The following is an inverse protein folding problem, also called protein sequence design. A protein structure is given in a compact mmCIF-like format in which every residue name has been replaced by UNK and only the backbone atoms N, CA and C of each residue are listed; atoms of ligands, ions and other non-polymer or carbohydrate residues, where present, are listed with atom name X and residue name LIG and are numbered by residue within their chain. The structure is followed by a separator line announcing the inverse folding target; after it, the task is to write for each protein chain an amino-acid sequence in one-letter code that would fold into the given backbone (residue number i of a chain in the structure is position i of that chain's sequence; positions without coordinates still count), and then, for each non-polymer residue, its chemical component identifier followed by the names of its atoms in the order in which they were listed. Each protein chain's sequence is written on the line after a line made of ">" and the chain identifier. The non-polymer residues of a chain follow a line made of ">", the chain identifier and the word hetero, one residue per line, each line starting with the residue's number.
data_IF_908853018408
#
_entry.id   IF_908853018408
#
_cell.length_a   1.000
_cell.length_b   1.000
_cell.length_c   1.000
_cell.angle_alpha   90.00
_cell.angle_beta   90.00
_cell.angle_gamma   90.00
#
_symmetry.space_group_name_H-M   'P 1'
#
loop_
_entity.id
_entity.type
_entity.pdbx_description
1 polymer ?
#
# COMPACT_ATOMS: atom_id res chain seq x y z
N UNK A 1 7.80 -22.87 -21.29
CA UNK A 1 8.35 -23.08 -19.94
C UNK A 1 7.35 -23.69 -18.54
N UNK A 2 8.11 -24.19 -18.39
CA UNK A 2 7.52 -25.35 -17.22
C UNK A 2 7.04 -24.30 -15.95
N UNK A 3 6.82 -25.08 -15.13
CA UNK A 3 5.84 -24.36 -13.94
C UNK A 3 6.79 -23.46 -13.09
N UNK A 4 8.08 -24.42 -12.75
CA UNK A 4 9.18 -23.93 -11.45
C UNK A 4 9.76 -22.55 -12.38
N UNK A 5 9.94 -22.61 -13.45
CA UNK A 5 10.80 -21.37 -14.50
C UNK A 5 9.41 -20.28 -14.68
N UNK A 6 8.31 -20.97 -14.59
CA UNK A 6 7.50 -19.04 -14.39
C UNK A 6 7.54 -18.70 -13.01
N UNK A 7 7.59 -19.59 -11.93
CA UNK A 7 7.67 -19.00 -10.68
C UNK A 7 8.60 -18.06 -10.50
N UNK A 8 9.81 -18.97 -10.95
CA UNK A 8 11.34 -17.69 -10.58
C UNK A 8 11.15 -17.07 -11.65
N UNK A 9 10.67 -16.84 -12.75
CA UNK A 9 10.28 -15.34 -13.27
C UNK A 9 9.30 -14.33 -12.93
N UNK A 10 8.47 -14.98 -12.12
CA UNK A 10 7.01 -13.89 -11.01
C UNK A 10 8.16 -13.36 -9.84
N UNK A 11 8.98 -14.06 -9.09
CA UNK A 11 9.72 -13.80 -8.13
C UNK A 11 10.36 -12.65 -9.11
N UNK A 12 11.70 -12.83 -10.17
CA UNK A 12 12.60 -11.90 -10.74
C UNK A 12 11.40 -10.50 -10.80
N UNK A 13 10.51 -10.56 -11.50
CA UNK A 13 9.27 -9.60 -11.57
C UNK A 13 9.31 -8.39 -10.65
N UNK A 14 8.67 -9.41 -9.82
CA UNK A 14 8.36 -8.85 -8.21
C UNK A 14 9.55 -8.20 -7.48
N UNK A 15 10.88 -8.84 -7.51
CA UNK A 15 12.01 -8.57 -6.78
C UNK A 15 12.33 -7.21 -7.44
N UNK A 16 12.38 -6.99 -8.87
CA UNK A 16 12.68 -5.59 -10.08
C UNK A 16 11.53 -4.22 -9.55
N UNK A 17 10.12 -4.89 -9.23
CA UNK A 17 8.68 -4.09 -8.69
C UNK A 17 9.46 -3.40 -7.77
N UNK A 18 9.97 -4.11 -6.44
CA UNK A 18 10.39 -4.08 -4.89
C UNK A 18 11.61 -3.11 -5.26
N UNK A 19 12.30 -2.98 -5.93
CA UNK A 19 13.67 -2.79 -6.18
C UNK A 19 13.39 -1.36 -6.58
N UNK A 20 12.15 -0.80 -7.57
CA UNK A 20 11.93 0.38 -8.62
C UNK A 20 11.38 0.85 -7.14
N UNK A 21 10.32 0.84 -6.33
CA UNK A 21 9.65 1.15 -5.45
C UNK A 21 10.78 1.49 -4.54
N UNK A 22 11.53 0.91 -3.80
CA UNK A 22 12.96 1.35 -2.81
C UNK A 22 13.41 2.49 -3.55
N UNK A 23 14.12 2.32 -4.40
CA UNK A 23 14.79 3.34 -5.55
C UNK A 23 13.62 4.59 -6.03
N UNK A 24 12.65 4.55 -6.19
CA UNK A 24 12.03 5.70 -6.79
C UNK A 24 12.14 7.15 -5.46
N UNK A 25 12.42 8.11 -6.14
CA UNK A 25 12.75 9.32 -5.58
C UNK A 25 11.09 9.45 -4.44
N UNK A 26 12.11 10.07 -3.01
CA UNK A 26 11.29 10.32 -2.03
C UNK A 26 10.96 11.48 -1.27
N UNK A 27 10.47 12.29 -0.73
CA UNK A 27 10.54 13.22 0.20
C UNK A 27 11.81 13.59 0.93
N UNK A 28 12.35 14.81 1.00
CA UNK A 28 13.40 14.43 1.78
C UNK A 28 14.81 13.28 1.59
N UNK A 29 14.70 12.45 0.64
CA UNK A 29 15.44 11.61 0.65
C UNK A 29 15.18 10.67 1.44
N UNK A 30 14.45 10.41 1.96
CA UNK A 30 13.67 9.39 3.16
C UNK A 30 12.89 8.41 2.92
N UNK A 31 13.28 7.31 2.87
CA UNK A 31 12.46 6.34 2.61
C UNK A 31 11.86 5.37 3.77
N UNK A 32 10.19 5.73 4.35
CA UNK A 32 9.75 5.43 4.68
C UNK A 32 8.86 4.26 4.09
N UNK A 33 9.27 3.48 3.20
CA UNK A 33 7.84 2.71 2.56
C UNK A 33 8.34 1.03 3.27
N UNK A 34 6.97 0.60 3.33
CA UNK A 34 6.93 -1.09 3.62
C UNK A 34 6.54 -1.78 2.28
N UNK A 35 7.51 -2.71 2.20
CA UNK A 35 7.41 -3.26 0.77
C UNK A 35 7.18 -5.02 1.29
N UNK A 36 5.66 -5.34 0.83
CA UNK A 36 5.72 -6.84 1.25
C UNK A 36 5.70 -7.46 -0.58
N UNK A 37 6.35 -8.63 -0.82
CA UNK A 37 6.23 -9.84 -1.84
C UNK A 37 5.48 -10.42 -1.31
N UNK A 38 4.77 -11.11 -2.45
CA UNK A 38 3.50 -12.20 -1.91
C UNK A 38 3.67 -12.96 -3.06
N UNK A 39 3.79 -14.37 -3.52
CA UNK A 39 4.31 -15.00 -4.21
C UNK A 39 4.02 -16.61 -3.93
N UNK A 40 3.11 -16.84 -2.70
CA UNK A 40 2.47 -18.12 -2.50
C UNK A 40 1.45 -18.34 -2.97
N UNK A 41 0.95 -19.15 -3.39
CA UNK A 41 -0.52 -19.47 -3.59
C UNK A 41 -1.81 -19.42 -2.64
N UNK A 42 -0.90 -19.75 -1.60
CA UNK A 42 -1.60 -20.19 -0.28
C UNK A 42 -2.07 -18.38 0.33
N UNK A 43 -1.21 -17.70 0.19
CA UNK A 43 -0.86 -16.44 0.69
C UNK A 43 -1.99 -15.32 -0.27
N UNK A 44 -1.79 -15.53 -1.51
CA UNK A 44 -2.45 -14.86 -2.45
C UNK A 44 -4.12 -15.05 -2.23
N UNK A 45 -4.67 -16.30 -2.12
CA UNK A 45 -5.75 -16.73 -1.61
C UNK A 45 -6.49 -16.18 -0.27
N UNK A 46 -5.81 -16.07 0.82
CA UNK A 46 -6.09 -15.29 1.88
C UNK A 46 -6.29 -14.48 2.02
N UNK A 47 -5.38 -13.23 0.84
CA UNK A 47 -5.34 -11.74 1.10
C UNK A 47 -6.69 -11.65 -0.33
N UNK A 48 -7.36 -12.23 -0.88
CA UNK A 48 -8.53 -12.67 -1.49
C UNK A 48 -9.71 -12.56 -0.72
N UNK A 49 -9.24 -13.72 0.07
CA UNK A 49 -10.62 -13.70 1.03
C UNK A 49 -10.74 -12.79 1.57
N UNK A 50 -9.91 -12.37 2.92
CA UNK A 50 -10.02 -11.07 3.37
C UNK A 50 -11.00 -9.83 2.80
N UNK A 51 -9.95 -9.88 1.04
CA UNK A 51 -10.77 -8.41 -0.07
C UNK A 51 -12.33 -9.32 0.21
N UNK A 52 -12.95 -10.24 -0.53
CA UNK A 52 -13.88 -10.40 -0.19
C UNK A 52 -14.91 -10.40 1.41
N UNK A 53 -14.65 -10.62 2.12
CA UNK A 53 -15.24 -10.37 3.54
C UNK A 53 -15.29 -8.83 4.01
N UNK A 54 -14.35 -7.91 3.55
CA UNK A 54 -13.92 -6.80 3.11
C UNK A 54 -15.34 -5.97 2.55
N UNK A 55 -15.63 -6.66 1.11
CA UNK A 55 -16.41 -6.12 0.54
C UNK A 55 -17.60 -5.99 0.93
N UNK A 56 -18.40 -6.67 1.78
CA UNK A 56 -19.78 -6.64 2.52
C UNK A 56 -20.03 -5.31 2.90
N UNK A 57 -18.97 -5.34 3.67
CA UNK A 57 -18.86 -4.10 5.18
C UNK A 57 -18.15 -2.69 3.81
N UNK A 58 -18.46 -2.92 2.39
CA UNK A 58 -18.22 -1.24 1.91
C UNK A 58 -18.94 -1.10 1.23
N UNK A 59 -18.86 0.49 1.03
CA UNK A 59 -19.77 1.21 0.21
C UNK A 59 -19.30 1.11 -1.32
N UNK A 60 -18.16 0.51 -1.70
CA UNK A 60 -17.84 0.44 -2.73
C UNK A 60 -17.81 -1.23 -3.20
N UNK A 61 -18.64 -2.37 -2.35
CA UNK A 61 -18.70 -3.36 -3.23
C UNK A 61 -18.12 -4.05 -4.24
N UNK A 62 -19.12 -3.97 -5.32
CA UNK A 62 -18.77 -3.98 -6.49
C UNK A 62 -17.05 -3.46 -6.70
N UNK A 63 -16.35 -2.77 -6.54
CA UNK A 63 -15.07 -2.16 -6.60
C UNK A 63 -14.32 -3.92 -5.98
N UNK A 64 -14.43 -3.85 -4.85
CA UNK A 64 -13.84 -5.26 -4.12
C UNK A 64 -14.13 -6.29 -4.76
N UNK A 65 -15.33 -6.83 -5.10
CA UNK A 65 -15.29 -7.83 -5.85
C UNK A 65 -14.35 -8.25 -7.27
N UNK A 66 -14.50 -6.62 -7.88
CA UNK A 66 -13.78 -6.82 -8.95
C UNK A 66 -12.13 -6.90 -8.65
N UNK A 67 -12.05 -6.60 -7.41
CA UNK A 67 -10.23 -6.44 -7.31
C UNK A 67 -10.04 -7.87 -6.45
N UNK A 68 -11.01 -8.26 -5.91
CA UNK A 68 -10.90 -9.55 -5.15
C UNK A 68 -10.58 -10.66 -6.59
N UNK A 69 -11.09 -10.43 -7.59
CA UNK A 69 -11.08 -11.41 -8.42
C UNK A 69 -9.39 -11.41 -9.31
N UNK A 70 -9.16 -10.02 -9.49
CA UNK A 70 -7.91 -9.61 -9.94
C UNK A 70 -6.54 -10.19 -9.10
N UNK A 71 -6.93 -10.50 -7.53
CA UNK A 71 -6.01 -10.84 -6.67
C UNK A 71 -5.98 -12.37 -6.69
N UNK A 72 -7.49 -12.88 -7.08
CA UNK A 72 -7.13 -14.61 -7.23
C UNK A 72 -6.33 -15.10 -8.26
N UNK A 73 -6.63 -14.27 -9.62
CA UNK A 73 -6.03 -14.39 -10.63
C UNK A 73 -4.14 -14.11 -10.73
N UNK A 74 -4.24 -13.34 -9.68
CA UNK A 74 -2.80 -12.86 -9.65
C UNK A 74 -1.73 -14.27 -9.71
N UNK A 75 -0.39 -14.09 -10.19
CA UNK A 75 0.48 -14.81 -9.95
C UNK A 75 1.70 -14.27 -8.35
N UNK A 76 1.43 -13.11 -8.25
CA UNK A 76 2.25 -12.74 -7.03
C UNK A 76 1.72 -11.03 -6.88
N UNK A 77 1.91 -10.77 -5.86
CA UNK A 77 1.17 -8.95 -5.48
C UNK A 77 2.62 -8.57 -4.75
N UNK A 78 2.75 -7.33 -4.87
CA UNK A 78 3.78 -6.45 -4.36
C UNK A 78 2.39 -5.57 -3.43
N UNK A 79 3.15 -5.47 -2.26
CA UNK A 79 2.03 -4.32 -1.19
C UNK A 79 3.37 -3.32 -0.94
N UNK A 80 2.59 -1.67 -1.24
CA UNK A 80 3.60 -0.71 -0.92
C UNK A 80 2.67 -0.35 0.54
N UNK A 81 3.10 0.28 0.77
CA UNK A 81 3.07 0.93 2.60
C UNK A 81 3.31 1.86 3.02
N UNK A 82 3.28 2.88 3.89
CA UNK A 82 3.79 3.78 4.50
C UNK A 82 4.13 3.37 5.79
N UNK A 83 5.53 2.95 5.86
CA UNK A 83 5.83 2.50 7.50
C UNK A 83 5.47 3.40 8.80
N UNK A 84 4.35 3.54 9.48
CA UNK A 84 4.17 4.17 10.67
C UNK A 84 3.56 5.78 9.86
N UNK A 85 3.26 6.50 11.17
CA UNK A 85 2.98 7.76 11.02
C UNK A 85 4.26 8.77 10.95
N UNK A 86 4.45 8.85 9.79
CA UNK A 86 5.62 10.28 9.95
C UNK A 86 5.70 10.79 8.73
N UNK A 87 5.86 12.29 9.13
CA UNK A 87 5.58 13.76 8.42
C UNK A 87 6.50 13.34 7.30
N UNK A 88 6.68 14.54 6.71
CA UNK A 88 7.68 15.04 5.40
C UNK A 88 8.36 16.13 6.29
N UNK A 89 8.31 16.82 7.41
CA UNK A 89 8.65 17.31 8.68
C UNK A 89 9.48 19.25 7.44
N UNK A 90 7.98 19.26 6.67
CA UNK A 90 7.93 20.77 5.84
C UNK A 90 7.33 21.64 5.91
N UNK A 91 6.58 21.54 7.33
CA UNK A 91 5.17 22.50 7.47
C UNK A 91 4.79 23.32 6.81
N UNK A 92 4.41 22.21 5.09
CA UNK A 92 3.97 22.67 3.71
C UNK A 92 2.33 22.92 3.65
N UNK A 93 1.49 22.41 5.31
CA UNK A 93 0.35 22.77 4.69
C UNK A 93 -0.74 21.50 4.17
N UNK A 94 0.21 20.90 3.46
CA UNK A 94 -0.95 20.17 2.62
C UNK A 94 -1.86 19.06 3.17
N UNK A 95 -1.58 19.05 4.44
CA UNK A 95 -2.82 18.32 5.44
C UNK A 95 -3.83 19.13 5.81
N UNK A 96 -3.95 20.68 5.72
CA UNK A 96 -4.97 21.21 5.99
C UNK A 96 -4.58 21.73 8.03
N UNK A 97 -3.04 21.61 8.36
CA UNK A 97 -2.16 21.72 9.64
C UNK A 97 -1.51 23.15 9.66
N UNK A 98 -0.68 24.02 10.00
CA UNK A 98 -0.07 24.86 10.06
C UNK A 98 1.41 24.60 10.11
N UNK A 99 1.94 23.30 11.19
CA UNK A 99 2.73 22.61 11.12
C UNK A 99 3.10 20.92 11.28
N UNK A 100 4.05 20.14 10.95
CA UNK A 100 4.11 18.72 10.46
C UNK A 100 3.67 18.15 12.21
N UNK A 101 4.42 19.32 13.27
CA UNK A 101 3.88 18.36 14.72
C UNK A 101 2.20 18.85 14.95
N UNK A 102 1.82 20.03 14.52
CA UNK A 102 0.54 19.85 14.98
C UNK A 102 -0.46 18.44 14.47
N UNK A 103 -0.64 18.09 13.34
CA UNK A 103 -0.88 17.07 12.55
C UNK A 103 -0.60 16.03 13.29
N UNK A 104 0.89 15.42 13.63
CA UNK A 104 1.27 14.95 14.16
C UNK A 104 0.70 14.34 15.73
N UNK A 105 0.37 15.96 16.29
CA UNK A 105 -0.11 15.90 17.53
C UNK A 105 -1.72 15.31 18.05
N UNK A 106 -2.35 15.37 16.55
CA UNK A 106 -3.78 15.69 16.14
C UNK A 106 -4.14 14.16 15.69
N UNK A 107 -3.24 13.29 15.94
CA UNK A 107 -3.73 11.77 15.48
C UNK A 107 -4.27 10.94 16.42
N UNK A 108 -5.43 10.38 15.73
CA UNK A 108 -6.05 9.42 16.41
C UNK A 108 -6.05 7.90 15.78
N UNK A 109 -5.86 6.80 15.93
CA UNK A 109 -5.97 5.50 15.84
C UNK A 109 -7.45 5.16 15.57
N UNK A 110 -7.92 5.06 14.45
CA UNK A 110 -9.16 4.68 14.18
C UNK A 110 -9.11 3.42 13.61
N UNK A 111 -10.64 2.47 14.32
CA UNK A 111 -11.08 1.09 12.98
C UNK A 111 -11.06 1.48 11.65
N UNK A 112 -10.23 0.66 11.44
CA UNK A 112 -10.24 0.55 9.55
C UNK A 112 -11.53 0.67 8.85
N UNK A 113 -12.75 -0.26 9.37
CA UNK A 113 -13.80 -0.15 9.35
C UNK A 113 -14.80 1.35 8.42
N UNK A 114 -14.37 2.00 8.76
CA UNK A 114 -15.10 3.60 8.33
C UNK A 114 -14.86 4.12 7.16
N UNK A 115 -13.46 2.95 6.52
CA UNK A 115 -12.81 3.34 4.97
C UNK A 115 -11.90 4.82 5.26
N UNK A 116 -12.14 6.07 4.54
CA UNK A 116 -10.85 6.84 4.92
C UNK A 116 -11.05 7.72 6.53
N UNK A 117 -10.20 7.66 7.01
CA UNK A 117 -10.24 8.37 8.20
C UNK A 117 -9.66 9.73 8.99
N UNK A 118 -9.46 10.48 7.23
CA UNK A 118 -8.75 12.01 8.02
C UNK A 118 -7.51 12.23 6.76
N UNK A 119 -7.07 13.37 7.74
CA UNK A 119 -6.34 13.87 6.21
C UNK A 119 -4.75 13.20 6.70
N UNK A 120 -4.26 12.82 5.47
CA UNK A 120 -2.50 12.96 5.44
C UNK A 120 -1.39 13.15 4.93
N UNK A 121 -0.35 13.16 5.20
CA UNK A 121 1.02 13.90 4.28
C UNK A 121 0.77 13.54 3.46
N UNK A 122 0.50 14.74 2.56
CA UNK A 122 0.73 14.58 1.02
C UNK A 122 2.28 14.34 0.73
N UNK A 123 2.74 14.95 1.15
CA UNK A 123 4.40 14.59 0.78
C UNK A 123 4.26 13.00 0.38
N UNK A 124 4.33 12.13 1.90
CA UNK A 124 4.06 10.82 1.73
C UNK A 124 3.06 9.85 1.22
N UNK A 125 2.19 10.40 0.74
CA UNK A 125 1.25 9.83 -0.17
C UNK A 125 1.77 10.05 -1.57
N UNK A 126 2.77 11.39 -2.10
CA UNK A 126 3.24 11.11 -3.43
C UNK A 126 4.01 10.09 -3.09
N UNK A 127 4.83 9.62 -2.05
CA UNK A 127 6.15 8.87 -2.31
C UNK A 127 5.44 7.08 -3.04
N UNK A 128 4.42 7.06 -1.88
CA UNK A 128 4.04 6.19 -2.63
C UNK A 128 3.21 5.98 -4.28
N UNK A 129 3.19 7.13 -4.66
CA UNK A 129 2.32 7.68 -5.82
C UNK A 129 3.65 7.55 -6.67
N UNK A 130 4.95 7.58 -6.34
CA UNK A 130 6.12 7.62 -7.60
C UNK A 130 6.63 5.98 -7.23
N UNK A 131 6.32 5.64 -5.87
CA UNK A 131 6.99 4.15 -6.08
C UNK A 131 6.56 2.76 -6.60
#
# INVERSE_FOLDING_TARGET
>A
MNEKSIKATIETVINLMAASAITAPKAGGKDCLEIVAITEADDLQKIADEMRKYAHNSSKENYWHRDTANAESAQGLLLIGLAGPVTAGYDCGGCGYSTCKEFEDSRELKDFEMGYTGPHCIMRMMDIGVA
#
